data_IF_358904396890
#
_entry.id   IF_358904396890
#
_cell.length_a   1.000
_cell.length_b   1.000
_cell.length_c   1.000
_cell.angle_alpha   90.00
_cell.angle_beta   90.00
_cell.angle_gamma   90.00
#
_symmetry.space_group_name_H-M   'P 1'
#
loop_
_entity.id
_entity.type
_entity.pdbx_description
1 polymer ?
#
# COMPACT_ATOMS: atom_id res chain seq x y z
N UNK A 1 20.55 -3.79 7.27
CA UNK A 1 20.91 -4.20 6.67
C UNK A 1 21.87 -5.41 7.02
N UNK A 2 23.30 -4.99 7.76
CA UNK A 2 23.86 -5.46 8.37
C UNK A 2 23.12 -6.89 9.50
N UNK A 3 22.34 -6.12 10.27
CA UNK A 3 21.35 -7.11 11.11
C UNK A 3 20.72 -8.43 10.61
N UNK A 4 19.74 -7.79 9.27
CA UNK A 4 19.36 -8.87 8.77
C UNK A 4 19.92 -9.90 7.81
N UNK A 5 21.18 -9.43 7.15
CA UNK A 5 21.57 -10.68 7.00
C UNK A 5 22.21 -11.73 7.84
N UNK A 6 22.81 -10.80 9.42
CA UNK A 6 22.94 -11.79 10.84
C UNK A 6 22.00 -12.81 10.97
N UNK A 7 20.70 -11.63 10.62
CA UNK A 7 19.54 -12.74 11.25
C UNK A 7 18.84 -13.70 9.99
N UNK A 8 19.12 -13.55 8.57
CA UNK A 8 19.38 -14.70 7.67
C UNK A 8 20.27 -16.06 7.81
N UNK A 9 21.50 -15.81 8.47
CA UNK A 9 22.47 -16.66 8.88
C UNK A 9 21.73 -17.38 9.90
N UNK A 10 21.10 -16.80 11.31
CA UNK A 10 20.92 -17.25 12.50
C UNK A 10 19.51 -18.12 12.22
N UNK A 11 18.56 -17.58 11.08
CA UNK A 11 17.58 -18.41 11.21
C UNK A 11 17.30 -19.64 10.36
N UNK A 12 17.23 -20.67 10.67
CA UNK A 12 17.54 -21.46 9.44
C UNK A 12 16.44 -21.86 8.50
N UNK A 13 16.48 -22.33 7.28
CA UNK A 13 15.83 -22.14 6.50
C UNK A 13 14.65 -23.37 6.47
N UNK A 14 14.84 -24.54 7.51
CA UNK A 14 13.74 -25.16 7.70
C UNK A 14 12.63 -24.59 8.65
N UNK A 15 13.16 -23.54 9.68
CA UNK A 15 12.10 -22.68 10.26
C UNK A 15 11.44 -22.11 9.56
N UNK A 16 10.20 -22.44 10.19
CA UNK A 16 8.70 -21.80 9.56
C UNK A 16 8.19 -21.24 10.70
N UNK A 17 7.13 -20.13 10.96
CA UNK A 17 6.67 -19.36 11.68
C UNK A 17 5.04 -20.55 11.89
N UNK A 18 4.95 -20.76 10.36
CA UNK A 18 3.89 -21.85 10.29
C UNK A 18 2.43 -21.16 9.99
N UNK A 19 0.75 -21.40 10.29
CA UNK A 19 -0.05 -20.87 10.16
C UNK A 19 -0.92 -20.89 11.08
N UNK A 20 -0.45 -20.67 12.11
CA UNK A 20 -1.23 -20.45 13.72
C UNK A 20 -1.15 -18.64 14.02
N UNK A 21 -2.39 -18.42 14.05
CA UNK A 21 -2.53 -16.40 14.51
C UNK A 21 -1.89 -16.08 15.36
N UNK A 22 -1.18 -16.91 16.61
CA UNK A 22 -0.68 -16.46 17.48
C UNK A 22 1.49 -16.58 17.19
N UNK A 23 1.36 -16.85 16.09
CA UNK A 23 2.78 -17.19 15.84
C UNK A 23 2.84 -16.01 14.62
N UNK A 24 2.07 -15.42 13.78
CA UNK A 24 2.20 -14.65 12.56
C UNK A 24 3.08 -13.57 12.96
N UNK A 25 3.38 -13.11 13.67
CA UNK A 25 4.23 -11.97 14.03
C UNK A 25 5.81 -12.92 14.02
N UNK A 26 6.30 -13.39 14.27
CA UNK A 26 7.43 -14.05 14.72
C UNK A 26 8.17 -13.93 13.04
N UNK A 27 9.45 -13.56 12.89
CA UNK A 27 10.56 -13.90 11.80
C UNK A 27 10.56 -15.11 11.53
N UNK A 28 10.26 -15.42 10.52
CA UNK A 28 11.21 -16.63 9.56
C UNK A 28 11.94 -16.34 8.40
N UNK A 29 12.36 -17.52 7.99
CA UNK A 29 13.58 -17.36 6.62
C UNK A 29 12.77 -16.54 5.86
N UNK A 30 11.55 -16.88 5.38
CA UNK A 30 10.65 -16.08 3.97
C UNK A 30 10.58 -14.64 4.57
N UNK A 31 10.19 -14.44 6.22
CA UNK A 31 9.87 -13.10 6.29
C UNK A 31 11.27 -11.97 6.52
N UNK A 32 12.51 -12.91 6.77
CA UNK A 32 14.20 -12.33 6.55
C UNK A 32 14.51 -11.81 5.41
N UNK A 33 14.15 -12.61 4.20
CA UNK A 33 13.88 -12.50 2.82
C UNK A 33 13.44 -10.82 2.22
N UNK A 34 12.50 -11.20 2.81
CA UNK A 34 11.24 -10.18 2.25
C UNK A 34 11.73 -9.19 2.71
N UNK A 35 12.01 -8.58 4.25
CA UNK A 35 12.98 -7.61 4.63
C UNK A 35 14.08 -7.19 4.12
N UNK A 36 14.90 -8.07 3.35
CA UNK A 36 16.02 -7.95 2.88
C UNK A 36 15.83 -7.58 1.40
N UNK A 37 14.72 -7.85 1.15
CA UNK A 37 14.50 -7.25 0.03
C UNK A 37 14.18 -5.66 -0.22
N UNK A 38 13.13 -5.61 0.70
CA UNK A 38 12.50 -4.28 0.77
C UNK A 38 13.52 -3.15 1.38
N UNK A 39 14.55 -3.87 1.86
CA UNK A 39 15.58 -2.91 2.27
C UNK A 39 16.23 -2.69 1.34
N UNK A 40 16.78 -3.69 0.78
CA UNK A 40 17.87 -3.69 -0.68
C UNK A 40 17.20 -2.40 -1.40
N UNK A 41 16.16 -2.82 -1.65
CA UNK A 41 15.58 -1.34 -2.89
C UNK A 41 15.46 -0.65 -2.63
N UNK A 42 15.53 -0.24 -1.01
CA UNK A 42 15.17 0.91 -0.60
C UNK A 42 17.00 2.16 -0.64
N UNK A 43 17.83 1.03 -0.70
CA UNK A 43 18.92 1.30 -0.63
C UNK A 43 19.42 1.13 -1.67
N UNK A 44 18.72 1.37 -2.82
CA UNK A 44 19.27 1.08 -4.39
C UNK A 44 20.28 -0.24 -4.86
N UNK A 45 20.40 -0.81 -4.12
CA UNK A 45 20.87 -2.19 -4.33
C UNK A 45 20.31 -3.14 -5.46
N UNK A 46 19.93 -3.00 -6.44
CA UNK A 46 19.41 -3.23 -7.46
C UNK A 46 19.52 -4.51 -7.21
N UNK A 47 20.60 -5.33 -7.45
CA UNK A 47 21.20 -6.89 -7.83
C UNK A 47 20.63 -7.65 -5.94
N UNK A 48 21.24 -6.98 -4.96
CA UNK A 48 20.68 -7.55 -3.64
C UNK A 48 19.15 -7.82 -3.92
N UNK A 49 18.71 -6.79 -4.15
CA UNK A 49 16.94 -6.81 -3.88
C UNK A 49 16.11 -7.90 -4.84
N UNK A 50 16.80 -7.59 -5.84
CA UNK A 50 16.17 -8.44 -7.14
C UNK A 50 16.36 -10.17 -6.40
N UNK A 51 17.68 -10.51 -5.79
CA UNK A 51 18.15 -11.28 -5.26
C UNK A 51 16.90 -12.18 -4.56
N UNK A 52 17.41 -11.36 -3.05
CA UNK A 52 16.35 -11.58 -2.20
C UNK A 52 14.86 -11.62 -2.46
N UNK A 53 14.00 -11.04 -3.63
CA UNK A 53 13.01 -11.47 -4.26
C UNK A 53 12.44 -12.57 -4.68
N UNK A 54 13.97 -12.41 -5.52
CA UNK A 54 13.58 -14.06 -6.44
C UNK A 54 13.38 -15.20 -5.34
N UNK A 55 14.84 -15.41 -4.41
CA UNK A 55 14.38 -16.24 -3.15
C UNK A 55 13.37 -16.40 -2.10
N UNK A 56 12.67 -15.61 -2.22
CA UNK A 56 11.28 -15.10 -1.22
C UNK A 56 10.07 -16.01 -2.01
N UNK A 57 10.42 -15.57 -3.28
CA UNK A 57 9.01 -15.98 -4.29
C UNK A 57 9.55 -17.61 -5.03
N UNK A 58 11.01 -18.02 -4.66
CA UNK A 58 10.93 -19.18 -4.65
C UNK A 58 10.67 -20.19 -3.28
N UNK A 59 10.41 -19.59 -2.06
CA UNK A 59 9.59 -20.20 -1.05
C UNK A 59 7.94 -20.55 -1.02
N UNK A 60 7.53 -18.70 -1.77
CA UNK A 60 5.86 -18.98 -1.52
C UNK A 60 6.22 -17.65 -2.64
N UNK A 61 5.50 -17.92 -4.00
CA UNK A 61 4.93 -17.86 -5.07
C UNK A 61 3.46 -17.66 -5.31
N UNK A 62 2.87 -17.86 -4.58
CA UNK A 62 1.65 -17.32 -4.59
C UNK A 62 0.47 -16.15 -4.89
N UNK A 63 0.31 -16.02 -5.52
CA UNK A 63 -1.09 -14.56 -6.02
C UNK A 63 -2.14 -15.09 -5.41
N UNK A 64 -3.00 -14.25 -4.43
CA UNK A 64 -4.01 -14.42 -4.41
C UNK A 64 -5.55 -14.04 -5.24
N UNK A 65 -6.13 -15.42 -5.09
CA UNK A 65 -7.30 -15.51 -6.40
C UNK A 65 -8.14 -13.73 -6.16
N UNK A 66 -9.03 -13.32 -6.67
CA UNK A 66 -10.02 -12.31 -6.74
C UNK A 66 -10.92 -12.76 -5.84
N UNK A 67 -11.52 -13.82 -5.30
CA UNK A 67 -12.10 -13.73 -4.05
C UNK A 67 -11.48 -13.95 -2.63
N UNK A 68 -10.58 -14.10 -3.04
CA UNK A 68 -9.33 -13.51 -1.85
C UNK A 68 -9.08 -12.63 -1.16
N UNK A 69 -8.94 -11.65 -2.32
CA UNK A 69 -8.57 -10.07 -2.86
C UNK A 69 -9.82 -9.28 -2.17
N UNK A 70 -10.69 -9.88 -2.38
CA UNK A 70 -12.13 -9.66 -1.67
C UNK A 70 -12.69 -9.84 -0.70
N UNK A 71 -11.39 -10.93 0.06
CA UNK A 71 -11.85 -11.04 1.50
C UNK A 71 -11.93 -10.00 2.39
N UNK A 72 -11.06 -9.33 2.56
CA UNK A 72 -11.09 -7.62 3.53
C UNK A 72 -10.17 -7.79 3.86
N UNK A 73 -8.92 -8.02 3.76
CA UNK A 73 -7.28 -8.13 4.03
C UNK A 73 -7.32 -7.92 5.38
N UNK A 74 -7.94 -8.65 6.09
CA UNK A 74 -8.07 -9.17 7.79
C UNK A 74 -8.27 -10.46 8.09
N UNK A 75 -7.45 -11.44 7.42
CA UNK A 75 -7.30 -13.21 7.62
C UNK A 75 -5.83 -13.33 7.48
N UNK A 76 -5.06 -13.73 8.25
CA UNK A 76 -2.91 -14.41 8.15
C UNK A 76 -3.36 -15.57 7.55
N UNK A 77 -4.78 -16.45 7.59
CA UNK A 77 -4.66 -17.50 6.59
C UNK A 77 -4.70 -17.19 5.37
N UNK A 78 -4.51 -16.20 4.64
CA UNK A 78 -4.37 -15.88 3.13
C UNK A 78 -2.78 -16.07 2.50
N UNK A 79 -2.88 -17.29 1.50
CA UNK A 79 -1.64 -17.60 0.98
C UNK A 79 -0.73 -16.63 0.53
N UNK A 80 -0.71 -15.73 0.31
CA UNK A 80 -0.38 -14.56 0.12
C UNK A 80 0.77 -13.98 1.31
N UNK A 81 0.32 -13.81 2.06
CA UNK A 81 0.62 -13.09 3.42
C UNK A 81 2.06 -13.35 4.06
N UNK A 82 2.87 -13.28 3.75
CA UNK A 82 4.33 -13.56 4.42
C UNK A 82 4.42 -13.30 5.94
N UNK A 83 4.42 -12.46 6.33
CA UNK A 83 3.79 -12.20 7.96
C UNK A 83 3.00 -10.77 7.87
N UNK A 84 2.75 -10.87 9.61
CA UNK A 84 1.02 -10.12 9.57
C UNK A 84 1.28 -10.12 11.11
N UNK A 85 -0.06 -9.72 12.01
CA UNK A 85 -0.16 -9.64 13.57
C UNK A 85 -1.91 -9.73 13.92
N UNK A 86 -2.11 -10.73 13.97
CA UNK A 86 -3.13 -11.46 14.61
C UNK A 86 -3.37 -10.96 15.97
N UNK A 87 -4.91 -10.00 15.98
CA UNK A 87 -5.32 -9.39 17.16
C UNK A 87 -5.86 -10.80 18.25
N UNK A 88 -5.62 -11.01 19.32
CA UNK A 88 -7.06 -11.61 19.81
C UNK A 88 -7.80 -10.67 20.94
N UNK A 89 -8.82 -11.48 21.82
CA UNK A 89 -9.95 -10.76 22.56
C UNK A 89 -9.06 -9.74 23.63
N UNK A 90 -7.99 -10.20 24.15
CA UNK A 90 -6.77 -9.58 24.95
C UNK A 90 -5.83 -8.84 24.83
N UNK A 91 -5.32 -8.54 23.51
CA UNK A 91 -4.53 -7.72 22.69
C UNK A 91 -5.24 -7.35 21.27
N UNK A 92 -5.79 -6.45 21.29
CA UNK A 92 -6.42 -6.27 19.69
C UNK A 92 -5.92 -4.93 19.26
N UNK A 93 -5.35 -3.75 20.11
CA UNK A 93 -5.28 -2.70 19.74
C UNK A 93 -4.90 -2.50 18.49
N UNK A 94 -4.22 -3.09 17.62
CA UNK A 94 -3.39 -2.80 16.12
C UNK A 94 -4.77 -3.11 15.55
N UNK A 95 -6.44 -3.38 15.68
CA UNK A 95 -7.09 -3.85 14.89
C UNK A 95 -7.82 -2.81 14.78
N UNK A 96 -7.72 -1.49 15.86
CA UNK A 96 -8.29 -0.10 15.85
C UNK A 96 -8.16 1.02 14.86
N UNK A 97 -6.73 0.29 13.95
CA UNK A 97 -6.35 1.17 12.55
C UNK A 97 -7.58 0.64 11.70
N UNK A 98 -8.33 -0.18 11.75
CA UNK A 98 -9.69 -0.70 10.92
C UNK A 98 -10.60 0.08 11.13
N UNK A 99 -10.53 1.07 11.78
CA UNK A 99 -11.87 2.09 12.03
C UNK A 99 -11.16 3.55 11.33
N UNK A 100 -10.13 3.23 10.99
CA UNK A 100 -10.12 4.52 9.82
C UNK A 100 -10.04 4.13 8.69
N UNK A 101 -9.71 2.47 8.57
CA UNK A 101 -9.55 1.57 6.92
C UNK A 101 -10.89 0.94 6.48
N UNK A 102 -11.49 0.50 7.51
CA UNK A 102 -12.75 0.18 6.69
C UNK A 102 -13.86 1.18 6.49
N UNK A 103 -14.01 1.21 5.29
CA UNK A 103 -15.08 2.32 4.69
C UNK A 103 -16.00 1.84 4.44
N UNK A 104 -16.48 0.28 5.12
CA UNK A 104 -17.80 -0.47 4.56
C UNK A 104 -18.99 -0.71 5.33
N UNK A 105 -17.97 -1.47 6.09
CA UNK A 105 -19.01 -2.17 7.56
C UNK A 105 -19.55 -1.37 8.59
N UNK A 106 -20.68 -1.54 8.32
CA UNK A 106 -21.87 -1.22 9.78
C UNK A 106 -20.98 -1.15 10.57
N UNK A 107 -20.72 0.22 11.48
CA UNK A 107 -20.30 -0.20 12.94
C UNK A 107 -19.07 0.40 13.09
N UNK A 108 -17.93 0.44 11.59
CA UNK A 108 -16.39 0.96 11.39
C UNK A 108 -17.29 2.71 11.56
N UNK A 109 -15.75 2.84 12.53
CA UNK A 109 -16.34 4.11 13.48
C UNK A 109 -15.81 5.72 12.38
N UNK A 110 -14.53 6.11 12.12
CA UNK A 110 -13.74 6.91 11.11
C UNK A 110 -13.99 6.93 9.80
N UNK A 111 -13.82 5.79 9.61
CA UNK A 111 -13.66 5.69 7.84
C UNK A 111 -13.50 6.37 7.11
N UNK A 112 -12.21 7.17 7.17
CA UNK A 112 -11.11 8.40 6.58
C UNK A 112 -10.61 7.67 5.42
N UNK A 113 -10.06 7.00 5.53
CA UNK A 113 -9.20 6.31 4.54
C UNK A 113 -10.00 6.26 2.83
N UNK A 114 -10.35 6.91 2.75
CA UNK A 114 -11.31 7.36 0.90
C UNK A 114 -10.29 7.37 -0.03
N UNK A 115 -10.63 6.40 -0.98
CA UNK A 115 -9.42 6.58 -2.03
C UNK A 115 -10.02 7.72 -2.85
N UNK A 116 -8.74 8.67 -3.55
CA UNK A 116 -8.63 9.32 -5.06
C UNK A 116 -9.77 8.92 -5.84
N UNK A 117 -10.96 9.77 -6.74
CA UNK A 117 -11.76 9.16 -7.37
C UNK A 117 -10.77 9.63 -8.81
N UNK A 118 -10.07 10.36 -8.73
CA UNK A 118 -9.12 10.72 -10.26
C UNK A 118 -8.36 9.48 -10.54
N UNK A 119 -7.97 9.21 -9.75
CA UNK A 119 -6.66 7.56 -9.14
C UNK A 119 -7.87 6.32 -9.78
N UNK A 120 -9.01 6.27 -9.14
CA UNK A 120 -9.49 4.94 -9.31
C UNK A 120 -10.02 5.12 -10.65
N UNK A 121 -10.33 6.41 -11.35
CA UNK A 121 -10.97 6.00 -12.65
C UNK A 121 -10.19 5.89 -14.13
N UNK A 122 -8.60 6.08 -13.74
CA UNK A 122 -7.60 6.38 -14.39
C UNK A 122 -6.75 4.85 -14.46
N UNK A 123 -6.42 4.36 -12.98
CA UNK A 123 -5.04 4.08 -13.11
C UNK A 123 -6.19 1.85 -13.46
N UNK A 124 -6.85 2.20 -13.36
CA UNK A 124 -7.36 0.30 -13.58
C UNK A 124 -8.15 0.23 -14.93
N UNK A 125 -7.54 -0.50 -15.75
CA UNK A 125 -8.20 -1.41 -16.68
C UNK A 125 -9.76 -1.84 -16.83
N UNK A 126 -10.20 -2.06 -17.72
CA UNK A 126 -11.21 -2.63 -18.16
C UNK A 126 -11.11 -4.56 -17.67
N UNK A 127 -11.57 -4.51 -17.05
CA UNK A 127 -11.60 -5.85 -16.36
C UNK A 127 -10.74 -6.12 -14.92
N UNK A 128 -10.04 -5.43 -14.95
CA UNK A 128 -9.17 -5.38 -13.41
C UNK A 128 -10.67 -5.24 -12.18
N UNK A 129 -10.32 -6.52 -11.04
CA UNK A 129 -11.32 -7.03 -10.36
C UNK A 129 -10.87 -6.10 -9.11
N UNK A 130 -9.33 -5.46 -8.80
CA UNK A 130 -9.36 -4.01 -7.75
C UNK A 130 -10.47 -3.11 -8.31
N UNK A 131 -10.61 -3.02 -9.34
CA UNK A 131 -11.47 -1.12 -9.73
C UNK A 131 -12.80 -1.74 -8.75
N UNK A 132 -13.27 -2.90 -8.97
CA UNK A 132 -14.98 -3.09 -8.10
C UNK A 132 -14.75 -2.79 -6.60
N UNK A 133 -13.82 -2.56 -6.19
CA UNK A 133 -13.28 -2.74 -4.35
C UNK A 133 -13.84 -1.43 -4.33
N UNK A 134 -14.16 -0.23 -5.03
CA UNK A 134 -14.20 1.33 -5.28
C UNK A 134 -15.35 1.81 -5.33
N UNK A 135 -16.22 2.17 -4.71
CA UNK A 135 -17.56 2.92 -4.95
C UNK A 135 -18.02 4.26 -4.41
N UNK A 136 -18.35 5.19 -5.05
CA UNK A 136 -19.16 6.37 -4.12
C UNK A 136 -20.38 5.74 -2.95
N UNK A 137 -19.69 6.45 -1.75
CA UNK A 137 -20.92 6.64 -0.91
C UNK A 137 -20.41 7.19 0.50
N UNK A 138 -21.12 6.82 1.55
CA UNK A 138 -21.45 8.19 2.70
C UNK A 138 -20.34 6.92 3.46
N UNK A 139 -19.46 7.65 4.40
CA UNK A 139 -19.03 7.63 5.11
C UNK A 139 -19.69 7.05 6.75
N UNK A 140 -19.28 6.90 7.08
CA UNK A 140 -20.38 6.09 8.33
C UNK A 140 -20.17 7.28 9.52
N UNK A 141 -19.04 7.68 9.87
CA UNK A 141 -18.91 9.36 10.97
C UNK A 141 -18.97 10.21 9.39
N UNK A 142 -19.80 11.32 9.99
CA UNK A 142 -19.63 13.05 9.16
C UNK A 142 -20.89 12.62 7.88
N UNK A 143 -20.56 11.07 7.47
CA UNK A 143 -21.62 11.24 6.50
C UNK A 143 -21.13 12.04 5.37
N UNK A 144 -19.82 12.29 4.98
CA UNK A 144 -19.56 12.69 3.58
C UNK A 144 -19.59 11.94 2.44
N UNK A 145 -20.11 11.98 1.17
CA UNK A 145 -20.20 11.68 0.08
C UNK A 145 -18.74 11.35 -0.48
N UNK A 146 -17.81 10.10 -0.29
CA UNK A 146 -16.65 9.61 -1.06
C UNK A 146 -16.31 8.39 -1.77
N UNK A 147 -15.60 8.66 -1.93
CA UNK A 147 -14.95 7.08 -2.92
C UNK A 147 -14.22 6.05 -1.86
N UNK A 148 -15.43 5.29 -1.61
CA UNK A 148 -15.20 4.60 0.04
C UNK A 148 -14.29 3.23 -1.36
N UNK A 149 -13.76 2.34 -0.73
CA UNK A 149 -12.64 1.37 -0.47
C UNK A 149 -12.62 -0.30 0.25
N UNK A 150 -13.53 -1.34 -0.43
CA UNK A 150 -14.06 -2.55 0.62
C UNK A 150 -12.93 -3.22 0.73
N UNK A 151 -11.43 -2.92 0.44
CA UNK A 151 -9.87 -3.82 0.85
C UNK A 151 -9.88 -4.38 2.08
N UNK A 152 -10.02 -3.32 3.03
CA UNK A 152 -10.03 -3.42 4.51
C UNK A 152 -11.24 -3.39 4.92
N UNK A 153 -12.07 -4.59 5.43
CA UNK A 153 -13.37 -4.78 6.47
C UNK A 153 -12.53 -5.36 7.79
N UNK A 154 -13.50 -5.10 8.70
CA UNK A 154 -13.31 -5.93 9.97
C UNK A 154 -13.68 -6.95 9.73
N UNK A 155 -13.10 -8.27 10.40
CA UNK A 155 -13.75 -9.97 10.53
C UNK A 155 -14.53 -9.72 12.06
N UNK A 156 -14.58 -9.10 12.92
CA UNK A 156 -15.51 -8.70 14.06
C UNK A 156 -15.11 -7.23 13.98
N UNK A 157 -16.20 -6.86 14.17
CA UNK A 157 -16.76 -4.74 14.48
C UNK A 157 -16.54 -4.83 15.92
N UNK A 158 -17.51 -5.73 16.34
CA UNK A 158 -18.16 -5.97 17.68
C UNK A 158 -17.08 -5.93 18.46
N UNK A 159 -15.56 -7.09 18.40
CA UNK A 159 -14.75 -7.46 18.92
C UNK A 159 -13.67 -6.64 18.60
N UNK A 160 -13.18 -5.74 17.80
CA UNK A 160 -12.84 -5.08 17.15
C UNK A 160 -11.79 -6.44 16.64
N UNK A 161 -11.70 -7.21 15.71
CA UNK A 161 -10.95 -8.19 14.99
C UNK A 161 -11.08 -7.93 13.94
N UNK A 162 -9.42 -7.58 13.25
CA UNK A 162 -9.02 -7.80 11.85
C UNK A 162 -7.29 -7.83 12.40
N UNK A 163 -7.07 -8.68 10.93
CA UNK A 163 -5.65 -9.38 11.17
C UNK A 163 -4.80 -8.36 10.69
N UNK A 164 -3.32 -7.68 10.80
CA UNK A 164 -2.67 -6.40 10.58
C UNK A 164 -2.07 -7.32 9.26
N UNK A 165 -1.68 -6.92 8.17
CA UNK A 165 -0.84 -7.25 7.04
C UNK A 165 0.36 -6.22 6.97
N UNK A 166 1.12 -7.30 7.28
CA UNK A 166 3.32 -6.69 7.06
C UNK A 166 3.71 -6.66 5.89
N UNK A 167 3.30 -7.74 5.13
CA UNK A 167 4.08 -7.98 3.95
C UNK A 167 3.66 -9.54 3.38
N UNK A 168 3.76 -9.20 1.82
CA UNK A 168 3.16 -10.07 0.89
C UNK A 168 3.82 -10.40 -0.09
N UNK A 169 3.56 -11.77 -1.19
CA UNK A 169 4.59 -12.00 -2.22
C UNK A 169 4.14 -10.74 -3.29
N UNK A 170 3.36 -10.42 -3.60
CA UNK A 170 2.58 -9.63 -4.60
C UNK A 170 3.86 -8.06 -4.20
N UNK A 171 4.41 -8.00 -2.76
CA UNK A 171 5.19 -6.79 -2.58
C UNK A 171 6.72 -7.46 -3.19
N UNK A 172 7.10 -8.78 -3.31
CA UNK A 172 8.44 -9.20 -3.85
C UNK A 172 8.03 -9.52 -4.94
N UNK A 173 7.27 -9.66 -5.91
CA UNK A 173 6.90 -9.16 -7.18
C UNK A 173 6.99 -7.85 -7.39
N UNK A 174 6.99 -7.27 -6.93
CA UNK A 174 6.95 -5.67 -7.19
C UNK A 174 8.63 -5.31 -7.14
N UNK A 175 9.04 -5.41 -6.21
CA UNK A 175 10.46 -5.18 -5.77
C UNK A 175 11.68 -6.28 -6.36
N UNK A 176 11.06 -7.30 -7.71
CA UNK A 176 11.66 -7.97 -8.06
C UNK A 176 12.18 -7.05 -9.44
N UNK A 177 10.82 -6.52 -10.18
CA UNK A 177 10.31 -6.58 -11.18
C UNK A 177 10.87 -4.37 -11.47
N UNK A 178 10.76 -4.37 -10.05
CA UNK A 178 11.94 -2.79 -9.85
C UNK A 178 13.45 -2.92 -10.32
N UNK A 179 14.12 -3.35 -9.35
CA UNK A 179 14.69 -4.06 -9.50
C UNK A 179 15.43 -4.97 -10.59
N UNK A 180 15.09 -5.57 -10.81
CA UNK A 180 15.28 -5.67 -12.92
C UNK A 180 15.25 -4.80 -13.67
N UNK A 181 14.06 -3.70 -13.73
CA UNK A 181 14.04 -2.56 -14.43
C UNK A 181 14.90 -1.84 -14.47
N UNK A 182 15.99 -1.51 -13.20
CA UNK A 182 16.89 -0.93 -13.21
C UNK A 182 18.43 -2.10 -13.71
N UNK A 183 18.33 -2.98 -13.33
CA UNK A 183 19.52 -4.26 -13.52
C UNK A 183 19.83 -3.94 -15.31
N UNK A 184 21.35 -3.84 -15.79
CA UNK A 184 21.11 -4.37 -16.76
C UNK A 184 21.25 -5.52 -17.65
N UNK A 185 20.53 -5.65 -18.78
CA UNK A 185 19.75 -6.85 -19.74
C UNK A 185 18.67 -7.63 -19.00
N UNK A 186 17.94 -6.82 -17.98
CA UNK A 186 16.92 -7.59 -17.41
C UNK A 186 15.75 -6.56 -17.53
N UNK A 187 15.75 -5.71 -18.45
CA UNK A 187 14.34 -5.24 -18.69
C UNK A 187 13.06 -6.18 -19.40
N UNK A 188 13.31 -6.98 -20.83
CA UNK A 188 12.33 -7.78 -21.03
C UNK A 188 11.43 -8.36 -19.75
N UNK A 189 12.63 -9.05 -18.86
CA UNK A 189 12.13 -10.19 -17.72
C UNK A 189 11.16 -8.94 -16.93
N UNK A 190 11.38 -7.81 -16.45
CA UNK A 190 10.79 -6.82 -16.08
C UNK A 190 9.34 -6.37 -16.35
N UNK A 191 9.32 -6.37 -17.75
CA UNK A 191 8.26 -5.93 -18.64
C UNK A 191 7.49 -6.99 -18.94
N UNK A 192 7.63 -8.48 -18.44
CA UNK A 192 7.14 -9.96 -18.60
C UNK A 192 6.74 -10.34 -17.81
N UNK A 193 7.40 -10.03 -16.33
CA UNK A 193 6.77 -9.79 -15.01
C UNK A 193 5.73 -9.00 -14.97
N UNK A 194 5.69 -7.78 -15.28
CA UNK A 194 4.82 -6.51 -14.62
C UNK A 194 3.70 -7.01 -15.62
N UNK A 195 3.39 -7.82 -17.13
CA UNK A 195 2.27 -8.12 -17.98
C UNK A 195 1.37 -9.42 -16.92
N UNK A 196 2.63 -10.43 -16.59
CA UNK A 196 1.57 -11.50 -15.82
C UNK A 196 1.77 -10.69 -14.14
N UNK A 197 2.01 -10.45 -14.00
CA UNK A 197 1.45 -9.67 -12.79
C UNK A 197 0.09 -8.99 -12.85
N UNK A 198 0.25 -8.11 -13.88
CA UNK A 198 -1.61 -7.48 -14.21
C UNK A 198 -2.59 -8.26 -14.68
N UNK A 199 -2.01 -9.68 -15.45
CA UNK A 199 -2.88 -10.39 -15.89
C UNK A 199 -3.53 -11.69 -14.50
N UNK A 200 -3.24 -11.37 -13.92
CA UNK A 200 -3.67 -12.12 -12.31
C UNK A 200 -4.71 -11.36 -11.51
N UNK A 201 -4.62 -9.97 -12.09
CA UNK A 201 -5.60 -9.16 -11.53
C UNK A 201 -6.79 -8.47 -12.44
N UNK A 202 -6.97 -9.71 -13.22
CA UNK A 202 -8.03 -9.49 -14.75
C UNK A 202 -8.85 -10.96 -14.25
N UNK A 203 -10.30 -10.07 -14.21
CA UNK A 203 -11.50 -10.77 -14.38
C UNK A 203 -11.63 -11.99 -15.05
N UNK A 204 -11.84 -13.21 -15.47
CA UNK A 204 -12.56 -14.33 -16.34
C UNK A 204 -12.49 -13.80 -17.53
N UNK A 205 -12.03 -13.99 -18.81
CA UNK A 205 -12.41 -13.38 -20.31
C UNK A 205 -11.62 -12.08 -20.67
N UNK A 206 -10.88 -11.01 -19.34
CA UNK A 206 -10.31 -10.26 -18.99
C UNK A 206 -8.59 -10.35 -19.72
N UNK A 207 -8.46 -10.16 -20.46
CA UNK A 207 -6.64 -9.63 -20.58
C UNK A 207 -6.06 -8.67 -20.85
N UNK A 208 -4.53 -8.56 -19.54
CA UNK A 208 -4.21 -7.16 -19.29
C UNK A 208 -3.61 -6.35 -20.39
N UNK A 209 -3.61 -5.43 -20.78
CA UNK A 209 -2.79 -4.43 -21.77
C UNK A 209 -1.08 -5.35 -21.94
N UNK A 210 -0.47 -5.35 -23.30
CA UNK A 210 1.13 -5.51 -23.08
C UNK A 210 1.50 -4.49 -22.60
N UNK A 211 2.57 -4.56 -21.96
CA UNK A 211 3.91 -3.91 -21.41
C UNK A 211 4.58 -4.00 -22.33
N UNK A 212 4.36 -2.24 -23.09
CA UNK A 212 5.68 -2.13 -24.02
C UNK A 212 6.88 -0.87 -23.90
N UNK A 213 6.40 -0.27 -22.64
CA UNK A 213 6.89 0.55 -21.86
C UNK A 213 8.49 0.27 -21.79
N UNK A 214 9.28 1.06 -21.56
CA UNK A 214 10.85 0.84 -21.88
C UNK A 214 11.77 2.44 -20.75
N UNK A 215 13.09 1.64 -20.22
CA UNK A 215 13.67 2.73 -19.44
C UNK A 215 12.36 3.25 -18.26
N UNK A 216 12.85 4.48 -18.43
CA UNK A 216 12.50 5.36 -17.10
C UNK A 216 10.74 5.17 -17.12
N UNK A 217 9.83 5.07 -18.46
CA UNK A 217 8.49 4.98 -18.17
C UNK A 217 8.33 3.45 -17.69
N UNK A 218 9.14 2.73 -17.96
CA UNK A 218 8.85 1.36 -17.96
C UNK A 218 8.79 1.54 -15.84
N UNK A 219 10.19 1.90 -15.11
CA UNK A 219 9.77 2.31 -13.85
C UNK A 219 7.98 3.04 -13.48
N UNK A 220 8.24 4.11 -14.00
CA UNK A 220 6.59 4.57 -13.87
C UNK A 220 5.76 3.90 -13.91
N UNK A 221 5.40 2.77 -15.01
CA UNK A 221 4.12 2.00 -14.94
C UNK A 221 4.74 0.87 -13.71
N UNK A 222 5.68 0.58 -13.46
CA UNK A 222 5.79 -0.22 -12.20
C UNK A 222 5.36 0.71 -10.66
N UNK A 223 5.82 1.41 -10.65
CA UNK A 223 5.57 1.95 -9.49
C UNK A 223 4.22 2.84 -9.67
N UNK A 224 3.46 2.91 -10.55
CA UNK A 224 1.96 2.65 -10.59
C UNK A 224 1.15 2.06 -10.54
N UNK A 225 1.28 0.55 -10.23
CA UNK A 225 0.93 -0.73 -10.37
C UNK A 225 1.39 -0.88 -9.06
N UNK A 226 2.51 -0.67 -7.97
CA UNK A 226 2.86 -0.54 -6.85
C UNK A 226 1.67 0.14 -6.05
N UNK A 227 1.52 1.46 -6.45
CA UNK A 227 0.11 2.10 -6.34
C UNK A 227 -1.00 1.42 -6.19
N UNK A 228 -1.58 0.81 -7.38
CA UNK A 228 -2.47 -0.12 -7.48
C UNK A 228 -2.87 -0.91 -6.67
N UNK A 229 -1.53 -1.76 -5.89
CA UNK A 229 -1.58 -2.99 -5.69
C UNK A 229 -1.54 -2.80 -3.98
N UNK A 230 -0.80 -1.96 -3.68
CA UNK A 230 -0.21 -1.61 -2.26
C UNK A 230 -1.19 -0.47 -1.35
N UNK A 231 -2.40 -0.30 -2.44
CA UNK A 231 -3.05 0.50 -1.68
C UNK A 231 -3.64 0.21 -0.24
N UNK A 232 -3.34 1.57 0.67
CA UNK A 232 -3.83 1.33 1.93
C UNK A 232 -2.35 0.92 2.87
N UNK A 233 -1.76 0.03 2.54
CA UNK A 233 -0.73 -0.96 3.26
C UNK A 233 0.71 -0.10 3.92
N UNK A 234 0.57 1.48 3.27
CA UNK A 234 1.23 2.02 4.11
C UNK A 234 2.69 2.21 3.44
N UNK A 235 2.80 2.28 1.82
CA UNK A 235 4.26 2.50 0.92
C UNK A 235 3.92 3.93 0.26
N UNK A 236 3.04 4.38 -0.01
CA UNK A 236 2.95 5.96 -0.46
C UNK A 236 3.85 6.73 -0.26
N UNK A 237 4.38 7.22 1.05
CA UNK A 237 5.21 8.11 1.62
C UNK A 237 6.27 7.39 1.28
N UNK A 238 6.92 6.42 1.71
CA UNK A 238 7.84 5.93 1.23
C UNK A 238 8.48 5.84 -0.23
N UNK A 239 7.69 5.59 -0.94
CA UNK A 239 7.77 5.50 -2.20
C UNK A 239 8.21 7.25 -2.92
N UNK A 240 7.23 7.48 -2.68
CA UNK A 240 7.46 9.35 -2.70
C UNK A 240 8.76 9.56 -2.21
N UNK A 241 9.46 9.33 -1.10
CA UNK A 241 10.93 9.81 -0.96
C UNK A 241 11.95 8.90 -1.34
N UNK A 242 11.84 7.83 -1.92
CA UNK A 242 12.90 6.73 -2.65
C UNK A 242 13.00 6.89 -3.55
N UNK A 243 11.62 7.11 -4.50
CA UNK A 243 11.78 7.84 -6.06
C UNK A 243 12.15 8.93 -6.06
N UNK A 244 12.15 10.18 -5.32
CA UNK A 244 12.14 11.20 -5.33
C UNK A 244 11.13 12.24 -6.11
N UNK A 245 9.56 11.89 -5.49
CA UNK A 245 8.72 12.23 -6.13
C UNK A 245 7.86 13.21 -5.71
N UNK A 246 6.80 13.47 -6.32
CA UNK A 246 6.36 14.47 -5.53
C UNK A 246 4.98 14.44 -5.50
N UNK A 247 4.01 14.92 -4.52
CA UNK A 247 2.42 14.49 -3.78
C UNK A 247 1.85 14.97 -5.20
N UNK A 248 0.65 14.71 -5.71
CA UNK A 248 0.02 14.74 -6.77
C UNK A 248 -1.79 14.53 -6.73
N UNK A 249 -2.16 15.77 -6.03
CA UNK A 249 -3.20 15.51 -6.00
C UNK A 249 -4.13 16.52 -6.80
N UNK A 250 -5.88 16.35 -7.02
CA UNK A 250 -6.89 16.89 -7.69
C UNK A 250 -7.98 16.88 -6.93
N UNK A 251 -9.06 18.10 -6.98
CA UNK A 251 -10.02 18.00 -6.49
C UNK A 251 -10.85 16.98 -7.60
N UNK A 252 -12.13 16.55 -7.15
CA UNK A 252 -13.06 15.87 -7.82
C UNK A 252 -14.83 16.16 -7.63
N UNK A 253 -15.15 17.09 -8.46
CA UNK A 253 -16.54 16.97 -8.01
C UNK A 253 -17.25 16.15 -8.70
N UNK A 254 -18.26 16.08 -7.89
CA UNK A 254 -19.24 14.83 -8.46
C UNK A 254 -20.79 15.04 -8.20
N UNK A 255 -21.61 14.75 -8.67
CA UNK A 255 -22.90 14.35 -8.64
C UNK A 255 -23.24 13.61 -6.75
N UNK A 256 -24.07 14.26 -5.73
CA UNK A 256 -24.41 13.86 -4.55
C UNK A 256 -25.49 13.25 -4.70
N UNK A 257 -25.69 11.76 -4.28
CA UNK A 257 -27.15 10.44 -4.27
C UNK A 257 -27.41 10.77 -2.80
N UNK A 258 -28.41 10.08 -2.52
CA UNK A 258 -28.71 10.14 -0.97
C UNK A 258 -28.34 8.53 -1.05
N UNK A 259 -29.18 7.68 0.21
CA UNK A 259 -28.69 6.66 0.56
C UNK A 259 -29.70 5.58 -0.21
N UNK A 260 -30.55 6.04 -0.87
CA UNK A 260 -30.92 5.30 -1.80
C UNK A 260 -30.89 4.93 -2.83
N UNK A 261 -29.34 6.16 -3.31
CA UNK A 261 -28.94 5.96 -4.88
C UNK A 261 -29.47 7.02 -6.14
N UNK A 262 -30.89 8.14 -5.15
CA UNK A 262 -31.25 8.36 -6.19
C UNK A 262 -30.02 10.22 -6.09
N UNK A 263 -30.29 10.75 -7.77
CA UNK A 263 -29.39 11.89 -7.67
C UNK A 263 -30.39 13.26 -6.79
N UNK A 264 -29.24 13.99 -5.76
CA UNK A 264 -29.76 15.01 -5.19
C UNK A 264 -30.25 16.41 -5.60
N UNK A 265 -31.07 17.26 -5.51
CA UNK A 265 -30.93 18.62 -6.11
C UNK A 265 -31.48 19.53 -5.11
N UNK A 266 -31.03 21.00 -5.68
CA UNK A 266 -31.29 21.64 -4.88
C UNK A 266 -32.35 22.43 -4.81
N UNK A 267 -32.91 23.66 -3.91
CA UNK A 267 -33.87 23.89 -4.02
C UNK A 267 -34.95 24.82 -5.30
N UNK A 268 -33.88 24.48 -6.23
CA UNK A 268 -34.17 25.38 -8.23
C UNK A 268 -34.27 24.46 -8.91
N UNK A 269 -33.82 23.00 -8.46
CA UNK A 269 -33.56 21.75 -9.25
C UNK A 269 -32.50 21.73 -9.43
N UNK A 270 -31.18 22.05 -9.82
CA UNK A 270 -30.03 21.83 -10.12
C UNK A 270 -29.41 20.33 -8.97
N UNK A 271 -28.87 20.07 -9.77
CA UNK A 271 -28.16 18.75 -9.17
C UNK A 271 -26.85 19.33 -7.93
N UNK A 272 -26.87 18.73 -6.91
CA UNK A 272 -26.21 19.27 -5.76
C UNK A 272 -24.82 18.46 -6.34
N UNK A 273 -23.61 19.31 -6.30
CA UNK A 273 -22.73 19.06 -6.24
C UNK A 273 -21.47 18.67 -5.47
N UNK A 274 -20.47 17.59 -4.66
CA UNK A 274 -19.76 17.62 -3.76
C UNK A 274 -18.56 17.36 -4.54
N UNK A 275 -17.06 17.99 -3.66
CA UNK A 275 -15.84 17.16 -4.10
C UNK A 275 -15.97 15.88 -2.81
N UNK A 276 -16.20 14.88 -3.73
CA UNK A 276 -15.43 13.37 -3.38
C UNK A 276 -13.97 13.29 -3.22
N UNK A 277 -13.06 14.15 -4.10
CA UNK A 277 -11.73 13.96 -4.14
C UNK A 277 -11.35 14.64 -2.93
N UNK A 278 -9.58 15.07 -3.15
CA UNK A 278 -9.04 15.32 -2.47
C UNK A 278 -8.74 17.01 -2.06
N UNK A 279 -9.33 17.53 -0.56
CA UNK A 279 -8.95 19.03 -0.07
C UNK A 279 -8.11 19.86 0.54
N UNK A 280 -7.12 18.91 0.41
CA UNK A 280 -5.64 19.46 0.54
C UNK A 280 -4.40 19.13 -0.67
N UNK A 281 -4.67 20.69 -1.93
CA UNK A 281 -3.51 20.56 -2.87
C UNK A 281 -2.45 21.19 -3.05
N UNK A 282 -1.76 21.79 -1.66
CA UNK A 282 -0.82 22.52 -1.90
C UNK A 282 -0.03 21.60 -0.35
N UNK A 283 1.83 22.34 0.12
CA UNK A 283 2.18 22.41 1.23
C UNK A 283 1.42 23.22 2.11
N UNK A 284 1.60 23.00 3.58
CA UNK A 284 1.05 23.88 4.82
C UNK A 284 1.65 25.40 4.65
N UNK A 285 2.48 25.59 3.85
CA UNK A 285 3.11 27.14 3.70
C UNK A 285 1.90 27.89 2.28
N UNK A 286 1.33 27.04 2.16
CA UNK A 286 0.88 27.19 0.31
C UNK A 286 1.50 27.17 -0.66
N UNK A 287 2.97 26.80 -0.61
CA UNK A 287 3.87 26.36 -1.50
C UNK A 287 3.06 24.78 -2.71
N UNK A 288 3.08 24.81 -3.78
CA UNK A 288 3.06 23.74 -4.88
C UNK A 288 3.67 22.30 -3.80
N UNK A 289 2.89 21.10 -4.27
CA UNK A 289 4.06 20.12 -3.87
C UNK A 289 4.96 19.90 -5.00
N UNK A 290 6.39 19.19 -4.43
CA UNK A 290 7.58 19.19 -4.57
C UNK A 290 8.41 18.22 -4.21
N UNK A 291 9.00 18.05 -5.21
CA UNK A 291 9.79 15.99 -4.66
C UNK A 291 10.83 17.01 -3.41
N UNK A 292 11.57 15.72 -2.82
CA UNK A 292 12.39 16.47 -1.27
C UNK A 292 11.82 17.52 -0.06
N UNK A 293 9.92 17.36 -0.84
CA UNK A 293 9.85 17.94 0.51
C UNK A 293 10.26 17.94 1.87
N UNK A 294 10.36 18.98 2.57
CA UNK A 294 10.50 18.78 4.25
C UNK A 294 8.85 18.07 5.02
N UNK A 295 8.19 18.06 4.11
CA UNK A 295 7.12 18.09 5.05
C UNK A 295 6.66 16.01 4.68
N UNK A 296 7.93 15.36 3.97
CA UNK A 296 7.45 14.22 4.35
C UNK A 296 8.42 13.59 4.84
N UNK A 297 9.34 13.99 5.40
CA UNK A 297 10.04 13.41 6.47
C UNK A 297 9.41 13.56 8.18
N UNK A 298 9.74 12.66 8.17
CA UNK A 298 9.75 12.67 9.74
C UNK A 298 10.79 13.15 10.47
N UNK A 299 10.76 14.18 11.82
CA UNK A 299 11.64 14.48 12.51
C UNK A 299 12.21 13.77 13.83
N UNK A 300 13.28 14.33 13.97
CA UNK A 300 14.04 13.70 15.20
C UNK A 300 13.00 14.42 16.20
N UNK A 301 12.69 13.72 17.52
CA UNK A 301 11.86 14.46 18.47
C UNK A 301 12.11 15.51 18.99
N UNK A 302 11.73 16.65 19.58
CA UNK A 302 12.44 17.77 20.31
C UNK A 302 12.89 17.38 22.02
N UNK A 303 12.82 16.38 22.28
CA UNK A 303 13.07 15.67 23.06
C UNK A 303 14.40 15.07 23.20
N UNK A 304 14.53 14.51 22.31
CA UNK A 304 16.23 14.10 21.78
C UNK A 304 17.19 14.61 21.36
N UNK A 305 16.37 16.00 20.76
CA UNK A 305 16.97 17.22 20.93
C UNK A 305 17.99 17.87 21.99
N UNK A 306 16.99 18.18 23.04
CA UNK A 306 17.10 18.73 24.45
C UNK A 306 17.81 18.04 25.22
N UNK A 307 17.63 16.39 24.72
CA UNK A 307 18.42 15.46 25.87
C UNK A 307 19.78 14.86 25.72
N UNK A 308 20.13 15.10 24.34
CA UNK A 308 21.94 14.27 23.28
C UNK A 308 22.44 15.31 22.92
N UNK A 309 23.14 15.29 24.06
CA UNK A 309 24.06 16.59 23.44
C UNK A 309 25.03 16.36 22.03
N UNK A 310 24.75 14.99 21.87
CA UNK A 310 26.21 14.69 20.86
C UNK A 310 25.54 14.37 19.41
N UNK A 311 24.26 14.62 19.66
CA UNK A 311 22.80 14.04 18.42
C UNK A 311 23.86 14.50 17.10
N UNK A 312 23.91 15.77 17.13
CA UNK A 312 24.65 16.48 15.94
C UNK A 312 25.86 16.42 15.60
N UNK A 313 26.83 15.82 16.55
CA UNK A 313 28.56 15.90 16.41
C UNK A 313 28.98 14.76 15.40
N UNK A 314 28.48 14.25 14.88
CA UNK A 314 29.26 13.32 13.21
C UNK A 314 28.25 14.07 11.73
N UNK A 315 26.95 14.40 12.19
CA UNK A 315 26.17 14.74 11.02
C UNK A 315 25.17 16.08 11.70
N UNK A 316 25.00 16.89 10.89
CA UNK A 316 24.47 18.34 11.42
C UNK A 316 23.19 17.81 10.92
N UNK A 317 22.24 18.57 11.68
CA UNK A 317 20.95 18.51 11.68
C UNK A 317 20.62 19.50 9.43
N UNK A 318 20.27 19.09 9.10
CA UNK A 318 19.88 19.62 7.51
C UNK A 318 19.66 21.01 7.90
N UNK A 319 20.03 21.55 6.70
CA UNK A 319 19.76 23.23 6.71
C UNK A 319 18.66 23.86 6.04
N UNK A 320 17.54 23.14 6.18
CA UNK A 320 16.32 22.70 5.65
C UNK A 320 15.29 23.10 6.67
N UNK A 321 15.74 23.23 7.60
CA UNK A 321 14.76 23.33 8.87
C UNK A 321 14.73 24.57 10.22
#
# INVERSE_FOLDING_TARGET
>A
LSDLKDALDYIPETYSHGNTSTDQYKIDHLVTLGLLARTSLYAARWQDAYDYADAALAINSYIMTEDEFNGGFNDYTNGEWMWGLSPTLDDNLPAYTFYFKDTTTPGASYTSLCADPNFVNTAFEEGDYRKDMYRFGYTQQGQEYKMLCTKFRFADVENQMADILLMRTSEMYLIKMEAAAHLSGKESEAQTMLQEFRQHRMKSGYTAAPVTATGDDLLAEIWLERRKELWGEGFSLTDIIRTQQSVSRQQYMTQQYDTDGNPMYDKDGKPLEVNAGHTTLSLPDDTPFVANSIYYLFRIPEQEELQNPDLYSRYPKSDLY
#
